data_IF_662605005688
#
_entry.id   IF_662605005688
#
_cell.length_a   1.000
_cell.length_b   1.000
_cell.length_c   1.000
_cell.angle_alpha   90.00
_cell.angle_beta   90.00
_cell.angle_gamma   90.00
#
_symmetry.space_group_name_H-M   'P 1'
#
loop_
_entity.id
_entity.type
_entity.pdbx_description
1 polymer ?
#
# COMPACT_ATOMS: atom_id res chain seq x y z
N UNK A 1 -2.06 7.49 -6.62
CA UNK A 1 -1.35 6.60 -7.54
C UNK A 1 -2.11 5.40 -7.54
N UNK A 2 -2.11 4.99 -9.22
CA UNK A 2 -2.60 3.80 -9.33
C UNK A 2 -1.01 3.31 -9.81
N UNK A 3 -0.48 2.07 -9.23
CA UNK A 3 0.16 1.11 -9.58
C UNK A 3 -0.49 0.00 -9.85
N UNK A 4 -0.27 -0.17 -11.25
CA UNK A 4 -1.32 -1.00 -12.19
C UNK A 4 -0.37 -2.39 -12.18
N UNK A 5 0.77 -2.28 -11.81
CA UNK A 5 1.54 -4.03 -11.91
C UNK A 5 2.77 -4.19 -10.74
N UNK A 6 2.73 -4.71 -9.91
CA UNK A 6 3.73 -4.72 -8.80
C UNK A 6 4.92 -5.36 -9.81
N UNK A 7 4.70 -5.74 -11.26
CA UNK A 7 5.99 -6.25 -12.04
C UNK A 7 6.86 -5.39 -12.13
N UNK A 8 6.60 -4.17 -12.32
CA UNK A 8 7.38 -2.95 -12.55
C UNK A 8 8.39 -2.82 -11.83
N UNK A 9 8.71 -3.07 -10.34
CA UNK A 9 9.52 -3.40 -9.95
C UNK A 9 10.43 -4.52 -9.50
N UNK A 10 10.50 -5.63 -10.49
CA UNK A 10 10.81 -6.38 -10.68
C UNK A 10 11.99 -6.85 -11.49
N UNK A 11 12.74 -7.18 -11.50
CA UNK A 11 13.46 -8.00 -12.35
C UNK A 11 13.60 -8.87 -13.60
N UNK A 12 14.02 -9.70 -14.65
CA UNK A 12 13.73 -10.38 -15.03
C UNK A 12 13.72 -11.82 -14.06
N UNK A 13 14.23 -11.91 -12.86
CA UNK A 13 14.58 -13.14 -12.07
C UNK A 13 13.04 -12.79 -11.32
N UNK A 14 12.26 -12.20 -11.33
CA UNK A 14 11.58 -11.52 -10.06
C UNK A 14 11.83 -10.76 -9.31
N UNK A 15 12.73 -10.55 -8.54
CA UNK A 15 14.02 -9.94 -7.67
C UNK A 15 13.48 -8.22 -7.59
N UNK A 16 13.71 -7.53 -6.35
CA UNK A 16 13.41 -5.91 -6.97
C UNK A 16 15.17 -5.89 -6.73
N UNK A 17 15.30 -5.42 -8.15
CA UNK A 17 17.18 -5.04 -8.41
C UNK A 17 17.75 -4.30 -7.26
N UNK A 18 19.09 -4.31 -7.27
CA UNK A 18 20.30 -3.48 -6.30
C UNK A 18 20.24 -2.23 -6.69
N UNK A 19 20.29 -2.00 -7.54
CA UNK A 19 20.76 -0.72 -8.45
C UNK A 19 19.68 0.39 -8.39
N UNK A 20 18.10 -0.25 -7.64
CA UNK A 20 17.09 0.48 -7.98
C UNK A 20 17.43 1.74 -6.41
N UNK A 21 16.85 3.00 -6.42
CA UNK A 21 17.12 4.16 -6.19
C UNK A 21 16.38 3.26 -4.93
N UNK A 22 16.95 4.14 -3.74
CA UNK A 22 16.61 3.61 -2.43
C UNK A 22 15.01 3.99 -2.08
N UNK A 23 14.43 4.94 -2.59
CA UNK A 23 13.08 5.29 -2.04
C UNK A 23 12.19 4.32 -2.70
N UNK A 24 12.53 3.83 -3.88
CA UNK A 24 11.85 2.86 -5.06
C UNK A 24 12.35 2.02 -4.59
N UNK A 25 12.85 1.24 -3.86
CA UNK A 25 13.20 0.07 -3.42
C UNK A 25 12.38 -0.20 -2.19
N UNK A 26 12.25 1.13 -1.45
CA UNK A 26 11.67 0.65 -0.09
C UNK A 26 10.41 0.96 -0.57
N UNK A 27 9.88 1.43 -1.41
CA UNK A 27 8.27 1.09 -2.02
C UNK A 27 8.33 -0.03 -2.54
N UNK A 28 9.05 -0.43 -3.40
CA UNK A 28 8.60 -1.88 -3.69
C UNK A 28 8.83 -3.09 -2.80
N UNK A 29 9.54 -3.15 -1.24
CA UNK A 29 9.66 -4.03 -0.17
C UNK A 29 8.49 -3.83 0.53
N UNK A 30 7.64 -2.29 0.48
CA UNK A 30 6.65 -2.21 1.08
C UNK A 30 5.68 -2.77 0.63
N UNK A 31 5.57 -3.04 -0.85
CA UNK A 31 4.18 -3.50 -1.85
C UNK A 31 4.20 -5.34 -1.89
N UNK A 32 5.63 -5.65 -1.56
CA UNK A 32 5.96 -6.77 -1.58
C UNK A 32 5.19 -7.44 -0.55
N UNK A 33 5.26 -6.44 1.12
CA UNK A 33 4.83 -6.52 1.99
C UNK A 33 3.50 -7.01 2.13
N UNK A 34 2.81 -5.95 1.34
CA UNK A 34 0.85 -5.71 1.03
C UNK A 34 0.64 -7.34 0.36
N UNK A 35 1.35 -7.77 -0.55
CA UNK A 35 0.66 -8.77 -1.37
C UNK A 35 1.00 -9.90 -0.69
N UNK A 36 2.42 -10.25 0.28
CA UNK A 36 2.75 -11.42 1.00
C UNK A 36 1.26 -11.40 2.03
N UNK A 37 1.23 -10.53 2.52
CA UNK A 37 0.33 -10.79 3.99
C UNK A 37 -1.46 -10.44 3.36
N UNK A 38 -1.54 -10.26 2.03
CA UNK A 38 -2.44 -10.49 0.91
C UNK A 38 -3.07 -11.74 0.73
N UNK A 39 -2.13 -12.27 0.28
CA UNK A 39 -1.86 -13.89 -0.31
C UNK A 39 -1.64 -15.20 0.79
N UNK A 40 -1.33 -14.82 1.90
CA UNK A 40 -1.05 -15.59 3.63
C UNK A 40 -2.28 -16.29 3.59
N UNK A 41 -3.57 -15.76 3.90
CA UNK A 41 -4.70 -16.34 4.29
C UNK A 41 -6.13 -15.69 3.13
N UNK A 42 -6.57 -17.11 2.41
CA UNK A 42 -8.76 -16.80 2.23
C UNK A 42 -9.10 -17.70 2.31
N UNK A 43 -10.23 -17.34 2.53
CA UNK A 43 -10.65 -15.37 3.07
C UNK A 43 -9.98 -15.19 3.94
N UNK A 44 -8.86 -13.67 3.75
CA UNK A 44 -8.34 -13.14 4.94
C UNK A 44 -9.53 -12.55 6.03
N UNK A 45 -8.66 -13.01 7.17
CA UNK A 45 -9.32 -12.92 8.59
C UNK A 45 -9.82 -11.65 8.69
N UNK A 46 -10.49 -10.91 9.27
CA UNK A 46 -10.99 -9.51 9.23
C UNK A 46 -9.84 -8.50 10.34
N UNK A 47 -8.59 -9.22 10.78
CA UNK A 47 -7.92 -8.52 11.54
C UNK A 47 -6.68 -7.83 10.80
N UNK A 48 -6.30 -6.93 11.38
CA UNK A 48 -5.06 -5.89 10.96
C UNK A 48 -4.08 -7.30 10.72
N UNK A 49 -3.56 -6.38 9.16
CA UNK A 49 -2.50 -7.61 8.47
C UNK A 49 -1.01 -7.07 9.22
N UNK A 50 -0.76 -6.16 10.73
CA UNK A 50 0.34 -6.07 11.06
C UNK A 50 1.16 -5.51 10.89
N UNK A 51 1.17 -5.05 9.34
CA UNK A 51 2.29 -4.22 8.37
C UNK A 51 2.09 -2.82 9.24
N UNK A 52 2.60 -2.16 9.60
CA UNK A 52 2.76 -0.33 9.74
C UNK A 52 2.74 0.38 8.77
N UNK A 53 1.86 1.66 8.83
CA UNK A 53 2.16 2.58 7.88
C UNK A 53 3.22 3.03 7.75
N UNK A 54 3.47 3.63 6.31
CA UNK A 54 5.32 3.63 5.63
C UNK A 54 5.14 4.87 5.93
N UNK A 55 3.78 6.06 6.14
CA UNK A 55 4.16 7.32 6.89
C UNK A 55 5.09 7.55 7.58
N UNK A 56 6.17 8.44 7.84
CA UNK A 56 6.75 8.80 9.19
C UNK A 56 6.00 9.26 10.48
N UNK A 57 6.08 8.61 11.60
CA UNK A 57 5.12 9.41 12.87
C UNK A 57 3.61 8.59 12.45
N UNK A 58 3.40 7.67 11.64
CA UNK A 58 2.69 7.09 11.88
C UNK A 58 2.18 5.58 12.40
N UNK A 59 1.14 5.78 13.60
CA UNK A 59 1.13 4.50 14.30
C UNK A 59 0.08 3.77 13.59
N UNK A 60 -0.53 4.07 12.87
CA UNK A 60 -1.15 2.92 12.19
C UNK A 60 -1.19 2.22 11.59
N UNK A 61 -1.39 0.86 11.47
CA UNK A 61 -1.03 -0.19 10.55
C UNK A 61 -1.67 0.15 9.29
N UNK A 62 -1.68 -1.28 8.74
CA UNK A 62 -2.15 -1.47 6.83
C UNK A 62 -3.31 -2.65 7.32
N UNK A 63 -4.58 -2.01 7.07
CA UNK A 63 -6.05 -2.88 6.35
C UNK A 63 -5.75 -3.26 5.07
N UNK A 64 -5.62 -4.66 4.76
CA UNK A 64 -6.17 -5.20 3.43
C UNK A 64 -7.43 -5.91 3.30
N UNK A 65 -7.51 -5.88 2.01
CA UNK A 65 -8.69 -6.33 1.40
C UNK A 65 -8.29 -7.16 -0.18
N UNK A 66 -8.55 -8.02 -0.57
CA UNK A 66 -8.55 -8.66 -1.39
C UNK A 66 -10.18 -8.62 -2.57
N UNK A 67 -10.30 -7.44 -3.21
CA UNK A 67 -11.68 -7.46 -4.00
C UNK A 67 -11.34 -8.39 -5.31
N UNK A 68 -11.97 -9.66 -5.16
CA UNK A 68 -11.73 -10.90 -6.04
C UNK A 68 -13.03 -10.75 -7.06
N UNK A 69 -13.51 -9.80 -7.62
CA UNK A 69 -14.24 -9.23 -8.59
C UNK A 69 -13.80 -8.45 -9.43
N UNK A 70 -12.61 -7.60 -8.88
CA UNK A 70 -12.21 -6.35 -9.78
C UNK A 70 -10.64 -7.52 -10.05
N UNK A 71 -10.27 -8.52 -9.13
CA UNK A 71 -8.15 -9.10 -9.38
C UNK A 71 -7.51 -7.92 -8.74
N UNK A 72 -8.31 -6.80 -7.64
CA UNK A 72 -7.34 -5.90 -6.84
C UNK A 72 -6.74 -6.54 -5.84
N UNK A 73 -5.98 -6.26 -4.87
CA UNK A 73 -5.77 -5.74 -3.67
C UNK A 73 -5.51 -4.73 -3.59
N UNK A 74 -6.89 -4.24 -2.42
CA UNK A 74 -7.20 -2.46 -1.71
C UNK A 74 -6.19 -2.68 -0.49
N UNK A 75 -5.78 -1.83 0.00
CA UNK A 75 -5.05 -1.42 1.27
C UNK A 75 -4.93 -0.05 1.58
N UNK A 76 -5.08 0.07 3.05
CA UNK A 76 -5.47 1.41 3.74
C UNK A 76 -4.93 1.49 4.95
N UNK A 77 -4.39 3.23 5.43
CA UNK A 77 -4.34 2.97 6.71
C UNK A 77 -4.87 3.02 7.80
N UNK A 78 -5.26 2.67 9.12
CA UNK A 78 -6.42 2.52 9.89
C UNK A 78 -6.38 3.98 10.34
N UNK A 79 -5.19 4.99 10.44
CA UNK A 79 -4.85 5.83 11.74
C UNK A 79 -5.18 7.57 10.57
N UNK A 80 -5.94 7.19 9.32
CA UNK A 80 -6.16 8.32 8.72
C UNK A 80 -7.22 8.96 9.17
N UNK A 81 -7.19 9.64 9.96
CA UNK A 81 -7.98 10.89 10.76
C UNK A 81 -7.09 12.17 11.19
N UNK A 82 -7.60 13.61 10.81
CA UNK A 82 -7.52 14.60 11.56
C UNK A 82 -5.81 15.42 10.94
N UNK A 83 -6.34 15.68 9.48
CA UNK A 83 -5.75 17.34 9.35
C UNK A 83 -6.44 17.66 8.00
N UNK A 84 -7.67 17.40 7.80
CA UNK A 84 -8.51 18.18 6.19
C UNK A 84 -9.48 18.81 7.08
N UNK A 85 -9.90 20.43 6.66
CA UNK A 85 -11.57 21.12 7.07
C UNK A 85 -12.27 20.20 6.21
N UNK A 86 -13.63 20.86 6.41
CA UNK A 86 -14.74 19.84 5.91
C UNK A 86 -14.77 19.94 4.43
N UNK A 87 -14.94 18.51 3.21
CA UNK A 87 -14.86 18.37 1.96
C UNK A 87 -15.03 17.17 1.67
N UNK A 88 -16.38 16.79 1.20
CA UNK A 88 -17.66 16.39 0.75
C UNK A 88 -17.56 14.66 0.49
N UNK A 89 -19.00 14.13 0.73
CA UNK A 89 -18.53 13.06 0.96
C UNK A 89 -17.84 11.13 0.44
N UNK A 90 -16.97 11.88 -0.37
CA UNK A 90 -16.05 10.60 -1.50
C UNK A 90 -14.79 10.29 -0.79
N UNK A 91 -14.40 9.58 -0.19
CA UNK A 91 -13.00 8.90 0.20
C UNK A 91 -11.97 9.35 -0.95
N UNK A 92 -11.21 10.80 -0.75
CA UNK A 92 -10.42 10.59 -1.55
C UNK A 92 -9.04 10.47 -0.93
N UNK A 93 -8.17 9.37 -2.04
CA UNK A 93 -6.76 8.50 -1.56
C UNK A 93 -5.75 9.71 -1.47
N UNK A 94 -5.39 9.45 -0.13
CA UNK A 94 -4.27 9.72 0.26
C UNK A 94 -2.82 10.64 -0.91
N UNK A 95 -3.13 11.02 -1.79
CA UNK A 95 -1.77 11.75 -2.35
C UNK A 95 -2.14 13.70 -3.00
N UNK A 96 -1.50 14.13 -1.74
CA UNK A 96 -1.35 15.41 -2.21
C UNK A 96 0.71 15.83 -2.79
N UNK A 97 0.23 15.90 -3.90
CA UNK A 97 1.72 16.37 -4.64
C UNK A 97 2.16 17.52 -3.86
N UNK A 98 2.98 17.48 -3.11
CA UNK A 98 3.93 19.42 -3.46
C UNK A 98 5.18 18.93 -4.95
N UNK A 99 4.54 19.51 -5.67
CA UNK A 99 5.50 19.93 -6.89
C UNK A 99 6.02 21.21 -6.72
N UNK A 100 6.97 22.06 -6.27
CA UNK A 100 7.46 23.27 -6.40
C UNK A 100 8.10 23.21 -8.04
#
# INVERSE_FOLDING_TARGET
>A
MYITTFTHFLDEEGNIPHDMPKEARELASFMALIVDEATKEYPQPKTSSGIRCRKKKCTGAIDIKIDTRNEVIEWRCTTFHLHTPPLPPYPTPCWRRNSG
#
